data_IF_435931986944
#
_entry.id   IF_435931986944
#
_cell.length_a   1.000
_cell.length_b   1.000
_cell.length_c   1.000
_cell.angle_alpha   90.00
_cell.angle_beta   90.00
_cell.angle_gamma   90.00
#
_symmetry.space_group_name_H-M   'P 1'
#
loop_
_entity.id
_entity.type
_entity.pdbx_description
1 polymer ?
#
# COMPACT_ATOMS: atom_id res chain seq x y z
N UNK A 1 -13.51 0.71 18.80
CA UNK A 1 -13.74 0.72 17.41
C UNK A 1 -12.60 1.12 16.62
N UNK A 2 -11.11 1.13 16.29
CA UNK A 2 -10.19 1.19 15.84
C UNK A 2 -10.44 0.88 14.42
N UNK A 3 -9.92 2.49 13.55
CA UNK A 3 -11.00 2.45 12.54
C UNK A 3 -9.23 1.77 11.57
N UNK A 4 -9.24 1.15 10.90
CA UNK A 4 -8.31 0.91 10.10
C UNK A 4 -7.18 1.93 9.31
N UNK A 5 -6.12 1.81 9.38
CA UNK A 5 -5.37 2.92 8.64
C UNK A 5 -5.37 2.88 7.00
N UNK A 6 -5.74 3.64 6.86
CA UNK A 6 -5.83 3.84 5.33
C UNK A 6 -4.61 4.23 4.75
N UNK A 7 -4.27 3.73 3.81
CA UNK A 7 -2.65 3.90 3.22
C UNK A 7 -2.79 3.64 1.58
N UNK A 8 -2.12 4.50 1.12
CA UNK A 8 -2.23 5.09 -0.35
C UNK A 8 -0.56 4.89 -0.78
N UNK A 9 -0.21 3.93 -1.91
CA UNK A 9 1.27 3.81 -1.98
C UNK A 9 1.48 4.90 -3.10
N UNK A 10 2.20 5.61 -3.11
CA UNK A 10 3.36 6.50 -4.52
C UNK A 10 4.58 5.75 -4.88
N UNK A 11 4.46 5.39 -5.80
CA UNK A 11 5.70 4.58 -6.45
C UNK A 11 6.42 4.35 -7.70
N UNK A 12 7.61 4.52 -8.06
CA UNK A 12 7.96 5.04 -9.54
C UNK A 12 8.02 3.19 -10.12
N UNK A 13 8.06 2.63 -9.25
CA UNK A 13 8.00 1.00 -9.93
C UNK A 13 6.70 0.50 -9.67
N UNK A 14 6.34 -0.33 -10.24
CA UNK A 14 4.87 -0.81 -9.52
C UNK A 14 5.12 -2.14 -8.93
N UNK A 15 6.91 -2.95 -9.46
CA UNK A 15 7.04 -4.14 -8.71
C UNK A 15 6.97 -3.61 -7.04
N UNK A 16 7.91 -2.57 -6.80
CA UNK A 16 8.13 -2.24 -5.37
C UNK A 16 6.98 -1.92 -4.83
N UNK A 17 5.77 -0.70 -5.30
CA UNK A 17 4.46 -0.90 -4.63
C UNK A 17 3.67 -2.31 -4.33
N UNK A 18 3.91 -3.05 -5.43
CA UNK A 18 3.21 -4.07 -5.17
C UNK A 18 3.45 -5.09 -4.06
N UNK A 19 4.92 -4.88 -3.84
CA UNK A 19 5.80 -5.48 -2.40
C UNK A 19 5.41 -4.99 -1.31
N UNK A 20 5.38 -3.60 -1.27
CA UNK A 20 4.96 -2.82 0.27
C UNK A 20 3.76 -3.18 0.37
N UNK A 21 2.77 -3.48 -0.68
CA UNK A 21 1.35 -3.83 -1.05
C UNK A 21 1.07 -4.79 0.22
N UNK A 22 1.45 -5.77 -0.32
CA UNK A 22 1.62 -7.12 -0.08
C UNK A 22 2.16 -7.30 1.64
N UNK A 23 3.02 -6.50 1.83
CA UNK A 23 3.91 -6.71 3.42
C UNK A 23 2.90 -6.05 4.27
N UNK A 24 1.89 -4.42 3.70
CA UNK A 24 1.22 -3.80 4.97
C UNK A 24 0.14 -4.83 4.94
N UNK A 25 -0.64 -5.06 3.63
CA UNK A 25 -1.96 -6.03 4.06
C UNK A 25 -1.31 -7.16 5.27
N UNK A 26 -0.54 -7.57 4.83
CA UNK A 26 -0.16 -8.51 6.05
C UNK A 26 -0.17 -8.54 7.34
N UNK A 27 -0.14 -7.16 7.78
CA UNK A 27 0.67 -6.33 8.06
C UNK A 27 -0.71 -5.88 9.26
N UNK A 28 -1.87 -6.42 8.63
CA UNK A 28 -3.36 -5.69 8.80
C UNK A 28 -3.55 -4.16 8.71
N UNK A 29 -2.67 -3.90 7.63
CA UNK A 29 -2.87 -2.03 6.74
C UNK A 29 -4.27 -2.35 6.17
N UNK A 30 -4.61 -1.55 5.53
CA UNK A 30 -5.54 -1.18 4.01
C UNK A 30 -4.91 -0.35 3.92
N UNK A 31 -4.37 -0.90 2.23
CA UNK A 31 -4.08 -0.12 1.18
C UNK A 31 -5.07 0.01 0.53
N UNK A 32 -5.21 1.24 0.15
CA UNK A 32 -6.70 2.02 -0.75
C UNK A 32 -5.98 1.90 -2.26
N UNK A 33 -4.97 1.67 -3.07
CA UNK A 33 -4.36 1.83 -3.84
C UNK A 33 -2.66 2.12 -3.86
N UNK A 34 -2.28 1.80 -5.55
CA UNK A 34 -0.51 1.80 -5.83
C UNK A 34 -0.87 3.10 -6.92
N UNK A 35 -0.26 4.44 -6.79
CA UNK A 35 -0.33 4.97 -8.19
C UNK A 35 1.10 5.49 -8.58
N UNK A 36 1.35 4.98 -9.70
CA UNK A 36 2.75 5.14 -10.08
C UNK A 36 3.11 6.44 -10.64
N UNK A 37 4.37 6.97 -9.84
CA UNK A 37 4.95 8.27 -10.07
C UNK A 37 5.99 8.16 -11.27
N UNK A 38 5.91 8.66 -11.94
CA UNK A 38 6.87 9.24 -13.46
C UNK A 38 8.08 9.85 -12.82
#
# INVERSE_FOLDING_TARGET
MDTPVKILIVEDEMIIGANISLQLSELGYDVVGIVPRG
#
